data_IF_013840179331
#
_entry.id   IF_013840179331
#
_cell.length_a   1.000
_cell.length_b   1.000
_cell.length_c   1.000
_cell.angle_alpha   90.00
_cell.angle_beta   90.00
_cell.angle_gamma   90.00
#
_symmetry.space_group_name_H-M   'P 1'
#
loop_
_entity.id
_entity.type
_entity.pdbx_description
1 polymer ?
#
# COMPACT_ATOMS: atom_id res chain seq x y z
N UNK A 1 14.86 41.67 -13.72
CA UNK A 1 14.37 41.70 -12.22
C UNK A 1 12.91 41.56 -12.01
N UNK A 2 12.69 40.36 -11.37
CA UNK A 2 13.29 39.32 -10.85
C UNK A 2 12.43 38.00 -10.28
N UNK A 3 12.91 36.70 -10.97
CA UNK A 3 11.67 35.42 -11.94
C UNK A 3 11.42 34.61 -10.41
N UNK A 4 11.63 35.37 -8.85
CA UNK A 4 11.28 34.46 -7.80
C UNK A 4 9.87 34.74 -7.64
N UNK A 5 8.65 34.51 -8.38
CA UNK A 5 7.29 33.91 -7.81
C UNK A 5 6.61 32.86 -8.53
N UNK A 6 7.09 32.14 -8.58
CA UNK A 6 6.81 30.58 -9.34
C UNK A 6 7.08 29.19 -8.85
N UNK A 7 8.11 29.27 -7.62
CA UNK A 7 7.80 27.75 -6.99
C UNK A 7 7.16 28.00 -6.08
N UNK A 8 6.06 27.72 -6.13
CA UNK A 8 4.71 27.29 -5.14
C UNK A 8 4.40 25.44 -5.34
N UNK A 9 4.70 24.82 -6.39
CA UNK A 9 4.46 23.75 -6.91
C UNK A 9 5.65 22.92 -6.87
N UNK A 10 6.98 22.79 -6.20
CA UNK A 10 8.17 22.53 -5.89
C UNK A 10 8.31 21.17 -4.75
N UNK A 11 7.08 21.40 -3.66
CA UNK A 11 6.68 20.69 -2.05
C UNK A 11 5.90 19.81 -2.52
N UNK A 12 4.85 19.04 -4.09
CA UNK A 12 4.41 18.61 -4.01
C UNK A 12 4.36 17.08 -4.75
N UNK A 13 5.59 16.85 -5.76
CA UNK A 13 5.99 15.94 -6.46
C UNK A 13 6.59 14.77 -5.34
N UNK A 14 7.18 15.12 -4.53
CA UNK A 14 7.55 13.85 -4.11
C UNK A 14 6.82 12.95 -3.09
N UNK A 15 5.78 14.00 -2.27
CA UNK A 15 5.04 13.51 -1.19
C UNK A 15 3.79 12.61 -1.67
N UNK A 16 3.41 13.22 -2.58
CA UNK A 16 2.19 12.51 -3.51
C UNK A 16 2.57 11.43 -4.15
N UNK A 17 3.75 11.18 -4.52
CA UNK A 17 4.65 9.72 -5.63
C UNK A 17 4.63 8.81 -4.49
N UNK A 18 4.83 9.42 -2.90
CA UNK A 18 5.22 8.55 -2.18
C UNK A 18 3.73 7.99 -1.40
N UNK A 19 3.00 8.92 -1.47
CA UNK A 19 1.50 8.39 -0.66
C UNK A 19 1.32 7.34 -1.97
N UNK A 20 0.78 7.15 -3.29
CA UNK A 20 0.49 6.50 -4.27
C UNK A 20 1.44 5.19 -3.76
N UNK A 21 2.46 4.81 -3.59
CA UNK A 21 3.05 4.13 -3.82
C UNK A 21 3.23 3.47 -2.33
N UNK A 22 2.99 4.10 -1.07
CA UNK A 22 2.68 3.58 -0.03
C UNK A 22 0.76 2.92 0.01
N UNK A 23 -0.18 3.73 0.04
CA UNK A 23 -1.53 3.19 -0.70
C UNK A 23 -1.32 1.72 -1.36
N UNK A 24 -0.49 1.87 -2.61
CA UNK A 24 -0.32 0.16 -3.22
C UNK A 24 0.40 -0.60 -2.35
N UNK A 25 1.62 -0.06 -1.45
CA UNK A 25 1.76 -1.22 -0.47
C UNK A 25 1.15 -2.08 0.38
N UNK A 26 0.04 -1.03 0.88
CA UNK A 26 -0.80 -1.04 1.85
C UNK A 26 -1.80 -2.26 1.16
N UNK A 27 -2.18 -1.74 0.23
CA UNK A 27 -3.16 -2.51 -0.55
C UNK A 27 -2.83 -4.19 -1.05
N UNK A 28 -2.12 -4.28 -1.53
CA UNK A 28 -1.07 -5.38 -1.68
C UNK A 28 -0.70 -6.32 -0.65
N UNK A 29 -0.41 -5.87 0.26
CA UNK A 29 -0.30 -6.78 1.76
C UNK A 29 -2.03 -7.14 2.25
N UNK A 30 -2.45 -6.28 2.68
CA UNK A 30 -4.62 -6.09 2.81
C UNK A 30 -4.62 -7.66 2.00
N UNK A 31 -4.60 -7.34 0.47
CA UNK A 31 -4.79 -8.52 -0.25
C UNK A 31 -4.21 -9.62 -0.46
N UNK A 32 -3.15 -9.80 -0.07
CA UNK A 32 -2.54 -11.20 0.05
C UNK A 32 -2.28 -11.71 1.63
N UNK A 33 -2.87 -10.95 2.37
CA UNK A 33 -2.95 -11.21 3.80
C UNK A 33 -4.55 -11.54 3.82
N UNK A 34 -5.08 -10.94 3.43
CA UNK A 34 -6.55 -11.10 4.06
C UNK A 34 -7.89 -11.63 2.88
N UNK A 35 -7.29 -11.36 1.66
CA UNK A 35 -8.29 -12.06 0.64
C UNK A 35 -8.37 -12.83 -0.10
N UNK A 36 -6.75 -13.20 -0.68
CA UNK A 36 -6.22 -13.89 -1.35
C UNK A 36 -7.09 -15.30 -1.66
N UNK A 37 -7.09 -16.00 -0.04
CA UNK A 37 -7.61 -17.52 -0.10
C UNK A 37 -9.08 -17.32 -0.43
N UNK A 38 -9.69 -16.43 0.03
CA UNK A 38 -11.41 -16.16 -0.09
C UNK A 38 -11.36 -15.05 -0.39
N UNK A 39 -12.16 -14.22 -1.66
CA UNK A 39 -12.08 -12.91 -1.82
C UNK A 39 -13.20 -12.22 -1.39
N UNK A 40 -13.84 -12.88 -1.20
CA UNK A 40 -15.51 -12.62 -0.92
C UNK A 40 -16.21 -13.13 0.36
N UNK A 41 -14.80 -13.64 1.53
CA UNK A 41 -15.05 -13.85 2.88
C UNK A 41 -15.76 -12.91 3.51
N UNK A 42 -17.18 -12.98 3.96
CA UNK A 42 -17.97 -12.16 4.59
C UNK A 42 -17.04 -11.42 6.04
N UNK A 43 -16.74 -12.27 6.67
CA UNK A 43 -15.91 -11.95 8.12
C UNK A 43 -14.84 -11.07 7.97
N UNK A 44 -14.17 -10.98 6.92
CA UNK A 44 -12.92 -10.14 6.36
C UNK A 44 -13.46 -9.11 5.96
N UNK A 45 -14.57 -9.04 4.83
CA UNK A 45 -14.96 -7.47 4.28
C UNK A 45 -15.73 -7.13 5.65
N UNK A 46 -16.41 -7.14 6.81
CA UNK A 46 -16.73 -6.74 7.85
C UNK A 46 -15.89 -5.72 8.44
N UNK A 47 -14.65 -6.87 8.68
CA UNK A 47 -13.46 -6.28 9.45
C UNK A 47 -12.75 -4.95 8.54
N UNK A 48 -12.81 -5.38 7.41
CA UNK A 48 -12.29 -4.11 6.38
C UNK A 48 -13.07 -3.05 6.41
N UNK A 49 -14.05 -3.29 7.10
CA UNK A 49 -15.35 -2.38 6.62
C UNK A 49 -15.23 -1.19 7.89
N UNK A 50 -14.98 -2.08 9.46
CA UNK A 50 -14.77 -1.49 10.32
C UNK A 50 -13.60 -0.58 10.64
N UNK A 51 -12.63 -1.39 10.61
CA UNK A 51 -10.93 -1.17 10.75
C UNK A 51 -10.28 -0.11 10.07
N UNK A 52 -11.34 -0.29 8.55
CA UNK A 52 -10.53 0.83 7.42
C UNK A 52 -11.88 1.91 7.30
N UNK A 53 -12.46 1.55 6.28
CA UNK A 53 -13.26 2.09 5.85
C UNK A 53 -14.05 2.82 6.32
N UNK A 54 -14.84 2.54 7.80
CA UNK A 54 -15.47 3.78 8.72
C UNK A 54 -15.15 4.85 9.33
N UNK A 55 -13.81 4.92 8.99
CA UNK A 55 -13.34 5.98 10.19
C UNK A 55 -12.52 6.92 9.29
N UNK A 56 -12.80 7.17 8.00
CA UNK A 56 -12.45 7.91 7.25
C UNK A 56 -11.09 8.47 7.29
N UNK A 57 -11.29 10.06 7.50
CA UNK A 57 -10.03 10.53 7.72
C UNK A 57 -9.72 10.90 9.34
N UNK A 58 -10.65 10.28 9.92
CA UNK A 58 -10.58 10.71 11.82
C UNK A 58 -9.74 9.74 12.53
N UNK A 59 -9.02 8.69 11.51
CA UNK A 59 -8.66 7.94 12.42
C UNK A 59 -7.08 7.70 11.94
N UNK A 60 -6.23 7.73 12.50
CA UNK A 60 -4.39 7.28 11.65
C UNK A 60 -4.41 6.51 11.08
N UNK A 61 -3.76 6.75 9.74
CA UNK A 61 -3.83 5.07 8.61
C UNK A 61 -3.02 4.14 9.12
N UNK A 62 -1.88 4.26 9.80
CA UNK A 62 -1.08 3.47 9.87
C UNK A 62 -1.84 2.65 11.57
N UNK A 63 -2.89 3.18 11.85
CA UNK A 63 -4.24 2.43 12.96
C UNK A 63 -4.65 1.52 12.75
N UNK A 64 -5.13 2.16 11.07
CA UNK A 64 -5.93 1.09 10.70
C UNK A 64 -5.80 0.20 9.77
N UNK A 65 -4.69 0.59 9.40
CA UNK A 65 -3.43 -1.04 8.58
C UNK A 65 -3.07 -1.89 9.62
N UNK A 66 -2.74 -1.52 11.21
CA UNK A 66 -2.76 -2.14 11.93
C UNK A 66 -3.78 -2.89 12.70
N UNK A 67 -4.75 -2.56 12.25
CA UNK A 67 -6.39 -2.85 12.95
C UNK A 67 -7.01 -4.36 12.14
N UNK A 68 -6.12 -4.01 10.86
CA UNK A 68 -6.97 -4.81 9.30
C UNK A 68 -6.15 -6.25 9.54
N UNK A 69 -4.75 -5.69 9.76
CA UNK A 69 -3.59 -6.97 9.84
C UNK A 69 -3.75 -7.63 11.18
N UNK A 70 -4.34 -6.67 11.99
CA UNK A 70 -4.21 -7.81 13.59
C UNK A 70 -2.57 -7.46 14.03
N UNK A 71 -1.58 -6.91 13.03
CA UNK A 71 -0.15 -6.85 13.88
C UNK A 71 0.10 -5.57 13.24
N UNK A 72 1.31 -4.63 13.94
CA UNK A 72 2.43 -4.02 13.40
C UNK A 72 3.08 -4.13 12.07
N UNK A 73 2.68 -3.65 11.04
CA UNK A 73 3.63 -4.05 9.75
C UNK A 73 4.93 -3.23 9.79
N UNK A 74 6.02 -3.51 9.18
CA UNK A 74 7.33 -2.86 9.35
C UNK A 74 7.64 -2.26 8.07
N UNK A 75 7.75 -1.54 7.90
CA UNK A 75 9.01 -0.40 6.81
C UNK A 75 9.10 -1.73 5.14
N UNK A 76 9.96 -2.34 5.83
CA UNK A 76 10.51 -4.03 5.07
C UNK A 76 9.27 -4.12 4.21
N UNK A 77 8.28 -4.77 5.26
CA UNK A 77 7.60 -5.31 4.50
C UNK A 77 6.60 -4.75 3.43
N UNK A 78 6.34 -3.59 3.80
CA UNK A 78 5.29 -2.60 2.42
C UNK A 78 6.42 -2.51 1.34
N UNK A 79 7.85 -2.27 1.81
CA UNK A 79 8.77 -2.30 0.11
C UNK A 79 8.71 -3.64 -0.34
N UNK A 80 8.68 -4.92 0.52
CA UNK A 80 8.55 -6.09 -0.27
C UNK A 80 7.19 -6.29 -0.44
N UNK A 81 6.36 -6.18 -0.37
CA UNK A 81 4.68 -6.23 -1.20
C UNK A 81 4.69 -4.98 -2.03
N UNK A 82 5.02 -3.97 -2.34
CA UNK A 82 5.36 -3.40 -3.64
C UNK A 82 6.37 -4.03 -4.46
N UNK A 83 7.51 -4.20 -3.82
CA UNK A 83 8.32 -5.04 -5.12
C UNK A 83 8.04 -6.00 -5.27
N UNK A 84 7.01 -7.29 -4.72
CA UNK A 84 6.47 -8.37 -5.49
C UNK A 84 5.37 -7.84 -6.55
N UNK A 85 4.54 -6.43 -6.02
CA UNK A 85 3.44 -6.05 -7.20
C UNK A 85 3.94 -5.72 -8.32
N UNK A 86 4.85 -4.74 -8.46
CA UNK A 86 5.74 -4.27 -9.36
C UNK A 86 6.75 -5.08 -10.20
N UNK A 87 6.81 -6.21 -9.95
CA UNK A 87 7.63 -6.95 -10.32
C UNK A 87 6.16 -8.68 -10.60
N UNK A 88 5.73 -8.51 -11.66
CA UNK A 88 5.10 -9.99 -11.50
C UNK A 88 5.41 -10.41 -13.10
N UNK A 89 7.03 -10.13 -13.56
CA UNK A 89 7.26 -10.78 -14.29
C UNK A 89 9.04 -11.33 -13.51
N UNK A 90 9.21 -10.86 -12.41
CA UNK A 90 10.59 -11.10 -12.18
C UNK A 90 10.24 -12.81 -11.30
N UNK A 91 9.27 -13.35 -10.98
CA UNK A 91 9.36 -14.97 -11.15
C UNK A 91 9.53 -15.50 -12.85
N UNK A 92 9.21 -14.82 -13.31
CA UNK A 92 8.75 -15.01 -15.29
C UNK A 92 10.59 -15.55 -15.52
N UNK A 93 11.21 -14.12 -14.84
CA UNK A 93 12.58 -13.89 -15.72
C UNK A 93 13.50 -15.06 -14.55
N UNK A 94 13.33 -15.24 -13.70
CA UNK A 94 14.06 -15.99 -12.60
C UNK A 94 13.65 -17.63 -13.16
N UNK A 95 12.42 -17.79 -13.58
CA UNK A 95 12.44 -19.79 -14.56
C UNK A 95 13.28 -19.59 -15.51
N UNK A 96 13.10 -18.66 -16.18
CA UNK A 96 13.34 -18.14 -17.83
C UNK A 96 15.25 -18.40 -17.61
N UNK A 97 16.06 -18.36 -16.33
CA UNK A 97 17.63 -17.78 -16.00
C UNK A 97 17.86 -19.37 -15.83
N UNK A 98 17.05 -20.47 -15.67
CA UNK A 98 17.49 -21.67 -15.05
C UNK A 98 17.05 -22.74 -16.16
N UNK A 99 16.98 -22.75 -17.53
CA UNK A 99 16.26 -23.38 -18.46
C UNK A 99 17.04 -22.83 -19.89
#
# INVERSE_FOLDING_TARGET
MAWQQRFSHLIGYGAKYYSYLMSRAVASMVWKQCFVQDPLNREMGERYRREMLAHGGAKEPMQMVEGMLQRQPTMEEFVDALESELNPNFETFLMDSES
#
